data_IF_361073286084
#
_entry.id   IF_361073286084
#
_cell.length_a   1.000
_cell.length_b   1.000
_cell.length_c   1.000
_cell.angle_alpha   90.00
_cell.angle_beta   90.00
_cell.angle_gamma   90.00
#
_symmetry.space_group_name_H-M   'P 1'
#
loop_
_entity.id
_entity.type
_entity.pdbx_description
1 polymer ?
#
# COMPACT_ATOMS: atom_id res chain seq x y z
N UNK A 1 -16.15 -13.00 9.95
CA UNK A 1 -14.53 -12.22 8.68
C UNK A 1 -13.56 -12.19 9.50
N UNK A 2 -12.61 -12.68 9.64
CA UNK A 2 -11.58 -11.73 9.84
C UNK A 2 -11.62 -10.66 9.46
N UNK A 3 -11.55 -9.52 10.06
CA UNK A 3 -11.62 -7.82 9.70
C UNK A 3 -10.49 -7.17 9.12
N UNK A 4 -9.66 -8.21 8.16
CA UNK A 4 -8.39 -7.88 7.14
C UNK A 4 -9.06 -6.62 6.84
N UNK A 5 -7.41 -5.52 7.38
CA UNK A 5 -7.81 -4.35 7.51
C UNK A 5 -6.27 -3.36 6.01
N UNK A 6 -7.11 -3.02 5.08
CA UNK A 6 -6.10 -2.26 4.01
C UNK A 6 -6.27 -0.71 4.45
N UNK A 7 -4.86 0.08 4.27
CA UNK A 7 -4.64 1.13 4.56
C UNK A 7 -3.64 1.58 3.49
N UNK A 8 -3.70 2.75 2.43
CA UNK A 8 -2.88 3.06 1.59
C UNK A 8 -2.66 4.45 2.63
N UNK A 9 -1.16 4.70 2.48
CA UNK A 9 -0.69 6.17 3.14
C UNK A 9 0.23 6.95 2.14
N UNK A 10 -0.03 8.09 1.72
CA UNK A 10 0.61 8.63 1.32
C UNK A 10 1.92 9.25 1.27
N UNK A 11 3.03 9.14 0.88
CA UNK A 11 4.21 10.05 0.97
C UNK A 11 3.98 11.33 1.66
N UNK A 12 4.95 11.55 2.66
CA UNK A 12 4.90 13.16 3.18
C UNK A 12 5.35 14.09 1.95
N UNK A 13 4.88 15.04 2.24
CA UNK A 13 5.41 16.14 1.53
C UNK A 13 7.13 16.67 1.30
N UNK A 14 7.31 16.45 2.91
CA UNK A 14 9.37 16.22 3.37
C UNK A 14 9.89 15.21 2.87
N UNK A 15 9.55 14.18 3.13
CA UNK A 15 10.42 12.85 2.14
C UNK A 15 10.15 13.12 0.48
N UNK A 16 9.03 13.04 -0.23
CA UNK A 16 9.20 13.68 -1.29
C UNK A 16 10.34 15.02 -1.77
N UNK A 17 10.08 15.98 -0.89
CA UNK A 17 11.41 17.22 -1.15
C UNK A 17 12.18 16.83 -0.94
N UNK A 18 12.96 16.02 0.09
CA UNK A 18 14.13 15.60 -0.29
C UNK A 18 14.42 14.38 -0.64
N UNK A 19 13.69 13.68 -1.22
CA UNK A 19 14.20 11.94 -1.78
C UNK A 19 14.00 12.22 -3.11
N UNK A 20 13.23 13.49 -3.70
CA UNK A 20 12.99 14.00 -5.17
C UNK A 20 11.80 12.30 -5.55
N UNK A 21 11.12 11.54 -4.95
CA UNK A 21 10.16 10.11 -4.68
C UNK A 21 9.83 10.31 -4.23
N UNK A 22 8.28 10.03 -4.49
CA UNK A 22 6.86 9.27 -3.86
C UNK A 22 7.01 7.95 -3.09
N UNK A 23 7.17 7.87 -2.15
CA UNK A 23 7.05 6.58 -1.43
C UNK A 23 5.73 6.33 -0.96
N UNK A 24 5.13 4.93 -1.72
CA UNK A 24 3.48 4.99 -1.50
C UNK A 24 3.63 3.66 -0.63
N UNK A 25 2.76 3.69 0.58
CA UNK A 25 2.88 2.51 1.31
C UNK A 25 1.38 2.08 1.59
N UNK A 26 2.11 0.78 1.39
CA UNK A 26 0.20 -0.01 1.75
C UNK A 26 0.37 -0.80 2.58
N UNK A 27 -0.76 -0.49 3.73
CA UNK A 27 -0.42 -1.35 5.26
C UNK A 27 -1.58 -2.41 5.34
N UNK A 28 -1.45 -3.25 5.46
CA UNK A 28 -2.24 -4.87 5.18
C UNK A 28 -2.02 -5.11 6.75
N UNK A 29 -2.96 -4.84 7.76
CA UNK A 29 -3.42 -5.42 9.57
C UNK A 29 -4.45 -5.91 9.18
N UNK A 30 -4.53 -6.80 10.75
CA UNK A 30 -5.54 -7.71 11.38
C UNK A 30 -5.77 -9.03 10.96
N UNK A 31 -4.51 -9.36 10.28
CA UNK A 31 -4.45 -10.61 9.90
C UNK A 31 -3.73 -12.07 10.86
N UNK A 32 -4.67 -12.73 10.85
CA UNK A 32 -4.71 -14.12 11.71
C UNK A 32 -3.60 -14.99 11.23
N UNK A 33 -2.96 -14.96 9.93
CA UNK A 33 -2.25 -15.58 8.99
C UNK A 33 -1.76 -14.87 7.35
N UNK A 34 -0.51 -15.08 7.03
CA UNK A 34 -0.09 -14.06 6.69
C UNK A 34 0.86 -15.39 4.85
N UNK A 35 0.44 -16.29 4.82
CA UNK A 35 0.69 -17.50 4.65
C UNK A 35 0.60 -17.32 2.18
N UNK A 36 -0.84 -16.87 2.55
CA UNK A 36 -1.15 -16.82 1.40
C UNK A 36 -1.76 -15.25 1.10
N UNK A 37 -0.82 -14.53 1.85
CA UNK A 37 -0.48 -12.89 1.21
C UNK A 37 0.19 -12.38 0.37
N UNK A 38 -0.56 -11.84 -0.70
CA UNK A 38 -0.53 -11.17 -1.96
C UNK A 38 -0.37 -9.81 -1.77
N UNK A 39 0.90 -8.59 -2.05
CA UNK A 39 0.25 -7.18 -2.17
C UNK A 39 1.01 -6.92 -3.28
N UNK A 40 0.61 -5.76 -4.39
CA UNK A 40 0.86 -5.35 -5.53
C UNK A 40 0.46 -3.57 -6.02
N UNK A 41 1.38 -2.97 -6.02
CA UNK A 41 0.43 -1.91 -6.70
C UNK A 41 0.85 -1.68 -7.97
N UNK A 42 -0.02 -0.83 -8.04
CA UNK A 42 -0.67 -0.67 -9.58
C UNK A 42 -0.90 1.13 -9.85
N UNK A 43 -0.18 1.44 -11.09
CA UNK A 43 -1.16 2.74 -11.32
C UNK A 43 -2.58 2.53 -11.77
N UNK A 44 -3.44 3.02 -11.79
CA UNK A 44 -4.90 3.23 -11.93
C UNK A 44 -4.81 3.13 -13.39
N UNK A 45 -4.14 3.67 -14.39
CA UNK A 45 -3.91 3.73 -16.38
C UNK A 45 -3.27 2.45 -16.41
N UNK A 46 -2.94 1.88 -15.54
CA UNK A 46 -2.05 0.29 -15.82
C UNK A 46 -1.03 0.54 -16.32
N UNK A 47 -0.34 -0.31 -15.62
CA UNK A 47 1.14 -1.15 -14.88
C UNK A 47 1.27 -1.31 -13.44
N UNK A 48 1.75 -2.24 -13.58
CA UNK A 48 2.63 -3.16 -12.04
C UNK A 48 3.53 -2.28 -11.86
N UNK A 49 3.95 -1.41 -10.24
CA UNK A 49 4.48 -1.31 -9.85
C UNK A 49 5.74 -2.19 -9.38
N UNK A 50 6.71 -2.01 -9.14
CA UNK A 50 7.88 -2.61 -8.56
C UNK A 50 7.51 -2.34 -6.70
N UNK A 51 6.94 -3.24 -6.21
CA UNK A 51 6.41 -3.66 -4.94
C UNK A 51 7.12 -4.00 -4.10
N UNK A 52 7.93 -3.74 -3.14
CA UNK A 52 8.80 -4.52 -1.75
C UNK A 52 7.45 -4.94 -0.74
N UNK A 53 7.39 -5.98 -0.80
CA UNK A 53 6.94 -6.62 0.44
C UNK A 53 7.63 -6.57 1.54
N UNK A 54 7.47 -5.84 2.99
CA UNK A 54 8.06 -5.84 3.53
C UNK A 54 7.75 -7.17 4.95
N UNK A 55 8.45 -7.27 5.70
CA UNK A 55 8.34 -8.27 7.01
C UNK A 55 7.29 -8.51 7.26
N UNK A 56 6.81 -9.45 8.07
CA UNK A 56 5.74 -10.06 8.66
C UNK A 56 5.55 -9.60 10.01
N UNK A 57 5.54 -8.88 10.57
CA UNK A 57 5.38 -8.16 12.12
C UNK A 57 3.73 -9.06 12.97
N UNK A 58 4.54 -9.24 13.75
CA UNK A 58 3.12 -10.02 14.70
C UNK A 58 3.27 -8.65 15.59
N UNK A 59 2.10 -8.59 15.96
CA UNK A 59 1.85 -7.30 16.41
C UNK A 59 1.30 -7.23 17.99
N UNK A 60 1.34 -6.72 19.20
CA UNK A 60 0.45 -7.09 20.56
C UNK A 60 -0.42 -7.63 20.79
N UNK A 61 -1.34 -7.49 19.68
CA UNK A 61 -2.79 -7.78 19.83
C UNK A 61 -2.72 -9.50 19.23
N UNK A 62 -1.23 -9.78 18.92
CA UNK A 62 -1.73 -11.14 18.38
C UNK A 62 -1.81 -11.52 16.84
N UNK A 63 -1.93 -10.16 16.09
CA UNK A 63 -2.18 -10.42 14.52
C UNK A 63 -1.00 -9.97 13.78
N UNK A 64 -1.16 -10.25 12.38
CA UNK A 64 0.19 -9.77 11.53
C UNK A 64 -0.50 -8.61 10.83
N UNK A 65 0.56 -7.53 11.01
CA UNK A 65 0.77 -6.65 9.80
C UNK A 65 1.81 -6.76 8.86
N UNK A 66 1.60 -5.84 7.58
CA UNK A 66 2.40 -6.00 6.62
C UNK A 66 3.09 -4.64 6.24
N UNK A 67 3.35 -4.18 5.45
CA UNK A 67 3.86 -3.23 4.90
C UNK A 67 4.20 -3.41 3.16
N UNK A 68 3.19 -2.55 2.28
CA UNK A 68 4.08 -2.95 0.81
C UNK A 68 4.76 -1.88 0.50
N UNK A 69 5.26 -1.00 -0.25
CA UNK A 69 5.77 -0.04 -0.59
C UNK A 69 6.32 -0.24 -1.89
N UNK A 70 5.78 1.05 -2.68
CA UNK A 70 6.11 1.22 -4.25
C UNK A 70 6.41 3.07 -4.44
N UNK A 71 7.96 2.87 -4.98
CA UNK A 71 8.39 4.29 -5.44
C UNK A 71 7.95 4.47 -6.68
N UNK A 72 7.68 5.97 -6.44
CA UNK A 72 7.00 6.74 -7.88
C UNK A 72 7.97 8.16 -8.12
N UNK A 73 7.75 8.61 -9.35
CA UNK A 73 8.29 10.34 -9.34
C UNK A 73 7.71 10.98 -8.80
N UNK A 74 7.81 11.97 -8.46
CA UNK A 74 7.73 13.38 -7.43
C UNK A 74 6.40 13.82 -8.02
N UNK A 75 7.17 14.27 -9.76
CA UNK A 75 6.16 14.65 -10.97
C UNK A 75 4.90 14.02 -11.04
N UNK A 76 5.10 12.80 -11.29
CA UNK A 76 4.01 11.64 -11.30
C UNK A 76 2.79 12.25 -9.98
N UNK A 77 3.37 12.02 -9.42
CA UNK A 77 2.51 11.83 -7.90
C UNK A 77 2.34 13.41 -7.70
N UNK A 78 2.70 14.73 -8.14
CA UNK A 78 2.30 15.50 -7.88
C UNK A 78 1.24 15.90 -9.32
N UNK A 79 1.39 15.23 -10.21
CA UNK A 79 0.14 15.25 -11.19
C UNK A 79 -1.05 14.96 -11.06
N UNK A 80 -1.19 14.41 -9.48
CA UNK A 80 -2.09 13.89 -9.19
C UNK A 80 -3.32 12.39 -9.90
N UNK A 81 -2.06 11.73 -10.11
CA UNK A 81 -2.50 10.41 -10.27
C UNK A 81 -2.77 9.37 -9.60
N UNK A 82 -3.65 8.54 -10.11
CA UNK A 82 -4.28 7.42 -8.99
C UNK A 82 -3.25 6.38 -8.93
N UNK A 83 -3.21 5.97 -7.79
CA UNK A 83 -2.58 4.38 -7.65
C UNK A 83 -3.77 3.57 -6.86
N UNK A 84 -3.21 2.36 -6.81
CA UNK A 84 -3.61 1.07 -6.06
C UNK A 84 -3.31 0.49 -5.51
N UNK A 85 -3.20 0.02 -3.98
CA UNK A 85 -3.06 -1.61 -4.02
C UNK A 85 -3.74 -2.30 -3.98
N UNK A 86 -3.52 -3.42 -4.78
CA UNK A 86 -4.48 -4.69 -4.90
C UNK A 86 -3.73 -5.83 -3.11
N UNK A 87 -4.66 -6.12 -2.57
CA UNK A 87 -4.48 -7.08 -1.60
C UNK A 87 -5.38 -8.32 -1.96
N UNK A 88 -4.89 -9.65 -2.17
CA UNK A 88 -5.37 -10.86 -2.00
C UNK A 88 -4.71 -12.01 -0.97
N UNK A 89 -5.45 -12.47 -0.27
CA UNK A 89 -5.71 -13.30 0.98
C UNK A 89 -6.37 -14.08 0.70
N UNK A 90 -6.65 -15.93 1.50
CA UNK A 90 -7.55 -16.59 1.21
C UNK A 90 -8.72 -16.71 1.91
N UNK A 91 -8.27 -15.77 3.41
CA UNK A 91 -9.36 -15.22 3.92
C UNK A 91 -11.01 -14.23 3.23
N UNK A 92 -10.17 -13.62 2.27
CA UNK A 92 -10.85 -12.37 1.38
C UNK A 92 -11.52 -13.16 0.60
N UNK A 93 -12.80 -12.60 0.46
CA UNK A 93 -13.79 -13.71 -0.48
C UNK A 93 -13.34 -12.55 -2.06
N UNK A 94 -13.24 -11.84 -2.04
CA UNK A 94 -12.19 -11.25 -3.42
C UNK A 94 -11.02 -10.45 -2.91
N UNK A 95 -10.23 -9.80 -3.69
CA UNK A 95 -9.09 -8.73 -3.72
C UNK A 95 -9.79 -7.33 -2.90
N UNK A 96 -9.17 -7.24 -2.08
CA UNK A 96 -9.48 -5.85 -2.05
C UNK A 96 -8.79 -4.44 -2.57
N UNK A 97 -9.03 -3.82 -3.33
CA UNK A 97 -8.55 -2.88 -3.92
C UNK A 97 -8.13 -1.24 -2.88
N UNK A 98 -7.61 -1.35 -2.68
CA UNK A 98 -7.59 0.10 -1.59
C UNK A 98 -6.70 1.77 -2.60
N UNK A 99 -7.08 2.64 -3.13
CA UNK A 99 -6.68 3.55 -4.00
C UNK A 99 -6.14 4.62 -2.83
N UNK A 100 -4.53 5.66 -3.72
CA UNK A 100 -4.26 6.29 -3.09
C UNK A 100 -3.97 7.68 -4.07
N UNK A 101 -4.18 8.07 -3.80
CA UNK A 101 -4.32 9.33 -4.51
C UNK A 101 -3.35 11.38 -3.81
N UNK A 102 -2.46 11.80 -4.45
CA UNK A 102 -2.90 13.38 -3.27
C UNK A 102 -3.64 13.97 -3.23
N UNK A 103 -3.96 14.27 -1.92
CA UNK A 103 -4.64 14.97 -1.10
C UNK A 103 -4.79 16.22 -1.25
N UNK A 104 -5.53 17.67 -1.96
CA UNK A 104 -5.70 18.72 -2.07
C UNK A 104 -5.83 19.74 -0.54
N UNK A 105 -4.24 19.75 -0.58
CA UNK A 105 -3.92 20.59 0.56
C UNK A 105 -2.56 20.35 1.64
N UNK A 106 -2.36 19.19 0.82
CA UNK A 106 -0.98 18.99 1.78
C UNK A 106 0.53 19.61 0.69
#
# INVERSE_FOLDING_TARGET
>A
QPDITVLAIPPSFVDIFASKSARLTCRVSNMGNVESLEVSWWKETGGKLETAVGQRVLQSNGLYMVEAVASVCADEWDRGEDYVCKVNHHELLFPVEERLRKMEGE
#
